data_IF_588411092967
#
_entry.id   IF_588411092967
#
_cell.length_a   1.000
_cell.length_b   1.000
_cell.length_c   1.000
_cell.angle_alpha   90.00
_cell.angle_beta   90.00
_cell.angle_gamma   90.00
#
_symmetry.space_group_name_H-M   'P 1'
#
loop_
_entity.id
_entity.type
_entity.pdbx_description
1 polymer ?
#
# COMPACT_ATOMS: atom_id res chain seq x y z
N UNK A 1 -17.55 -23.73 28.17
CA UNK A 1 -17.20 -23.45 26.42
C UNK A 1 -18.53 -22.51 26.12
N UNK A 2 -18.70 -20.88 25.92
CA UNK A 2 -19.31 -19.87 25.24
C UNK A 2 -19.64 -20.31 24.22
N UNK A 3 -21.24 -20.82 23.84
CA UNK A 3 -21.90 -20.72 23.00
C UNK A 3 -21.50 -19.70 22.04
N UNK A 4 -20.45 -20.14 20.75
CA UNK A 4 -20.51 -18.76 19.78
C UNK A 4 -21.95 -19.04 18.78
N UNK A 5 -22.34 -17.33 19.07
CA UNK A 5 -23.25 -17.18 18.35
C UNK A 5 -23.22 -17.63 16.68
N UNK A 6 -24.07 -18.54 16.23
CA UNK A 6 -23.86 -19.12 14.61
C UNK A 6 -23.73 -18.23 13.93
N UNK A 7 -24.43 -17.63 13.57
CA UNK A 7 -24.85 -15.98 13.17
C UNK A 7 -23.20 -15.34 12.95
N UNK A 8 -22.31 -15.14 13.94
CA UNK A 8 -21.00 -14.82 13.74
C UNK A 8 -20.18 -15.68 12.93
N UNK A 9 -20.15 -16.92 12.56
CA UNK A 9 -19.34 -17.51 11.97
C UNK A 9 -19.44 -17.37 10.22
N UNK A 10 -20.68 -16.75 10.19
CA UNK A 10 -21.09 -15.77 8.81
C UNK A 10 -20.44 -14.41 8.34
N UNK A 11 -20.23 -14.10 9.50
CA UNK A 11 -19.47 -12.25 9.80
C UNK A 11 -17.93 -12.31 9.63
N UNK A 12 -17.63 -11.76 8.62
CA UNK A 12 -15.61 -11.82 8.41
C UNK A 12 -15.29 -11.35 9.98
N UNK A 13 -14.63 -12.03 10.13
CA UNK A 13 -14.14 -11.69 11.31
C UNK A 13 -14.34 -11.93 12.87
N UNK A 14 -15.78 -13.00 12.50
CA UNK A 14 -16.48 -12.89 13.36
C UNK A 14 -17.37 -11.57 14.16
N UNK A 15 -17.18 -10.57 13.18
CA UNK A 15 -18.11 -9.11 13.38
C UNK A 15 -17.06 -8.21 14.03
N UNK A 16 -16.00 -8.76 14.59
CA UNK A 16 -15.23 -7.87 14.97
C UNK A 16 -14.60 -6.54 13.89
N UNK A 17 -14.36 -5.54 14.73
CA UNK A 17 -13.91 -4.46 13.90
C UNK A 17 -12.28 -4.60 13.63
N UNK A 18 -12.05 -4.42 11.84
CA UNK A 18 -10.57 -4.74 11.72
C UNK A 18 -10.57 -3.75 11.07
N UNK A 19 -8.79 -3.07 11.48
CA UNK A 19 -8.12 -1.73 10.68
C UNK A 19 -7.41 -2.65 9.72
N UNK A 20 -7.54 -2.45 8.31
CA UNK A 20 -6.17 -2.64 8.08
C UNK A 20 -4.84 -1.37 7.67
N UNK A 21 -3.64 -1.64 8.09
CA UNK A 21 -2.68 -0.34 7.72
C UNK A 21 -1.55 -1.42 7.23
N UNK A 22 -0.98 0.10 6.59
CA UNK A 22 -0.32 0.03 5.10
C UNK A 22 0.18 1.20 4.05
N UNK A 23 0.64 0.74 3.01
CA UNK A 23 1.20 1.25 1.55
C UNK A 23 1.35 0.34 0.88
N UNK A 24 0.36 0.45 -0.20
CA UNK A 24 0.16 -0.50 -1.43
C UNK A 24 1.18 0.17 -2.72
N UNK A 25 2.10 0.93 -2.24
CA UNK A 25 3.34 1.32 -2.83
C UNK A 25 4.65 0.91 -2.35
N UNK A 26 4.31 -0.23 -1.41
CA UNK A 26 5.49 -1.20 -0.92
C UNK A 26 5.40 -2.43 -1.98
N UNK A 27 6.31 -3.52 -1.42
CA UNK A 27 6.54 -4.72 -1.71
C UNK A 27 5.51 -5.77 -2.05
N UNK A 28 4.92 -6.04 -3.22
CA UNK A 28 3.76 -7.03 -3.57
C UNK A 28 4.31 -8.44 -2.32
N UNK A 29 3.06 -9.26 -2.31
CA UNK A 29 3.29 -10.07 -1.54
C UNK A 29 4.36 -11.33 -1.80
N UNK A 30 5.37 -12.12 -0.92
CA UNK A 30 6.59 -12.53 -1.61
C UNK A 30 5.65 -14.19 -1.58
N UNK A 31 6.17 -14.99 -2.92
CA UNK A 31 5.25 -16.05 -3.12
C UNK A 31 6.13 -16.54 -4.06
N UNK A 32 6.32 -18.04 -3.47
CA UNK A 32 7.78 -18.48 -3.59
C UNK A 32 7.58 -19.46 -5.33
N UNK A 33 7.63 -19.27 -6.48
CA UNK A 33 7.77 -20.09 -7.45
C UNK A 33 6.68 -19.33 -8.01
N UNK A 34 5.79 -18.21 -7.81
CA UNK A 34 4.58 -18.09 -8.30
C UNK A 34 5.36 -16.94 -9.22
N UNK A 35 4.00 -17.03 -10.27
CA UNK A 35 3.78 -16.12 -11.40
C UNK A 35 3.70 -14.55 -11.02
N UNK A 36 3.75 -13.45 -11.84
CA UNK A 36 3.53 -12.10 -11.75
C UNK A 36 2.29 -12.15 -11.27
N UNK A 37 1.13 -12.95 -12.47
CA UNK A 37 -0.52 -12.75 -12.42
C UNK A 37 -0.92 -13.37 -10.95
N UNK A 38 -0.10 -14.64 -10.47
CA UNK A 38 -0.47 -15.21 -8.96
C UNK A 38 -0.11 -14.11 -8.19
N UNK A 39 1.04 -13.22 -7.77
CA UNK A 39 1.37 -12.37 -7.25
C UNK A 39 0.40 -11.39 -7.05
N UNK A 40 -0.01 -10.93 -8.36
CA UNK A 40 -0.98 -9.80 -8.14
C UNK A 40 -2.76 -10.25 -7.33
N UNK A 41 -2.53 -11.32 -7.74
CA UNK A 41 -4.18 -11.97 -7.52
C UNK A 41 -4.04 -12.71 -6.12
N UNK A 42 -3.12 -12.30 -5.58
CA UNK A 42 -3.03 -12.95 -4.10
C UNK A 42 -3.33 -11.24 -3.13
N UNK A 43 -3.10 -10.35 -3.93
CA UNK A 43 -3.11 -8.79 -3.02
C UNK A 43 -4.61 -8.33 -2.36
N UNK A 44 -4.48 -8.58 -1.63
CA UNK A 44 -5.68 -7.81 -0.40
C UNK A 44 -6.86 -7.05 -1.24
N UNK A 45 -6.49 -6.11 -2.04
CA UNK A 45 -7.29 -5.07 -2.81
C UNK A 45 -8.07 -6.26 -4.14
N UNK A 46 -7.34 -7.53 -4.82
CA UNK A 46 -8.60 -8.92 -5.49
C UNK A 46 -8.76 -9.83 -4.15
N UNK A 47 -8.91 -9.76 -3.01
CA UNK A 47 -9.72 -10.54 -2.01
C UNK A 47 -11.32 -10.11 -2.01
N UNK A 48 -12.07 -11.28 -1.69
CA UNK A 48 -13.57 -10.68 -1.79
C UNK A 48 -13.93 -9.62 -0.66
N UNK A 49 -12.69 -9.63 0.57
CA UNK A 49 -13.41 -8.77 1.52
C UNK A 49 -12.98 -7.18 0.72
N UNK A 50 -12.54 -6.75 -0.22
CA UNK A 50 -12.03 -5.82 -0.59
C UNK A 50 -13.43 -4.39 -1.19
N UNK A 51 -14.04 -5.43 -1.31
CA UNK A 51 -15.72 -4.57 -1.73
C UNK A 51 -16.14 -4.06 -0.28
N UNK A 52 -16.18 -4.77 0.72
CA UNK A 52 -16.38 -4.43 2.28
C UNK A 52 -16.03 -3.00 2.56
N UNK A 53 -14.46 -3.11 2.54
CA UNK A 53 -13.17 -2.31 3.20
C UNK A 53 -13.56 -0.91 2.69
N UNK A 54 -13.85 0.04 3.54
CA UNK A 54 -13.61 1.20 3.30
C UNK A 54 -12.11 2.24 3.32
N UNK A 55 -11.79 2.37 2.30
CA UNK A 55 -10.29 3.17 2.22
C UNK A 55 -10.14 4.59 2.53
N UNK A 56 -9.25 5.01 3.75
CA UNK A 56 -8.97 5.56 4.27
C UNK A 56 -7.30 5.97 3.96
N UNK A 57 -7.22 7.15 2.93
CA UNK A 57 -5.95 7.43 2.20
C UNK A 57 -5.22 8.86 3.60
N UNK A 58 -3.95 8.28 4.33
CA UNK A 58 -3.37 9.80 4.60
C UNK A 58 -2.45 10.58 3.73
N UNK A 59 -2.88 11.59 4.11
CA UNK A 59 -1.90 12.74 2.94
C UNK A 59 -0.69 13.54 3.18
N UNK A 60 -1.25 13.79 4.44
CA UNK A 60 -0.19 14.47 5.31
C UNK A 60 1.05 13.48 6.09
N UNK A 61 2.52 13.44 5.13
CA UNK A 61 3.41 13.28 6.09
C UNK A 61 4.07 14.32 7.13
N UNK A 62 3.84 13.51 7.92
CA UNK A 62 4.22 13.74 9.77
C UNK A 62 5.84 13.94 9.78
N UNK A 63 6.22 13.07 8.91
CA UNK A 63 8.20 13.63 9.00
C UNK A 63 8.37 15.29 8.48
N UNK A 64 7.81 14.95 7.54
CA UNK A 64 8.24 15.88 6.48
C UNK A 64 7.48 17.57 7.16
N UNK A 65 6.17 17.67 8.01
CA UNK A 65 5.91 18.53 8.41
C UNK A 65 6.46 19.44 9.85
N UNK A 66 7.41 18.02 10.80
CA UNK A 66 7.74 18.45 11.62
C UNK A 66 9.39 18.72 11.66
N UNK A 67 10.36 18.91 10.12
CA UNK A 67 11.06 18.98 9.63
C UNK A 67 10.99 20.86 9.25
N UNK A 68 9.75 21.29 8.95
CA UNK A 68 9.56 22.36 8.18
C UNK A 68 9.15 23.36 9.64
N UNK A 69 9.07 22.58 10.66
CA UNK A 69 8.97 23.55 11.78
C UNK A 69 10.43 23.82 12.19
N UNK A 70 11.43 23.04 11.81
CA UNK A 70 12.54 23.19 12.46
C UNK A 70 13.23 24.47 11.83
N UNK A 71 14.33 25.53 12.52
CA UNK A 71 15.18 26.37 12.05
C UNK A 71 15.88 26.30 10.95
N UNK A 72 15.81 25.53 10.30
CA UNK A 72 16.38 24.81 8.70
C UNK A 72 15.54 25.01 7.54
N UNK A 73 15.36 26.26 6.99
CA UNK A 73 14.16 26.72 5.81
C UNK A 73 14.58 25.62 4.40
N UNK A 74 15.89 25.39 4.44
CA UNK A 74 16.89 25.09 3.07
C UNK A 74 16.44 23.77 3.48
N UNK A 75 16.68 23.25 4.34
CA UNK A 75 16.61 21.55 4.34
C UNK A 75 15.16 21.09 4.77
N UNK A 76 14.18 22.03 5.10
CA UNK A 76 12.93 21.56 4.71
C UNK A 76 12.38 21.64 3.29
N UNK A 77 12.55 22.33 2.75
CA UNK A 77 12.61 22.71 1.32
C UNK A 77 12.97 20.93 0.33
N UNK A 78 14.20 20.96 0.70
CA UNK A 78 14.96 19.63 0.09
C UNK A 78 13.95 18.54 0.73
N UNK A 79 13.99 18.15 1.62
CA UNK A 79 12.91 17.28 2.15
C UNK A 79 11.48 17.02 1.66
N UNK A 80 10.98 18.07 1.45
CA UNK A 80 9.50 18.59 0.59
C UNK A 80 9.99 17.97 -0.89
N UNK A 81 10.50 18.20 -1.54
CA UNK A 81 10.75 18.40 -2.85
C UNK A 81 11.52 16.52 -2.84
N UNK A 82 12.20 15.84 -1.90
CA UNK A 82 12.26 14.54 -1.99
C UNK A 82 10.99 13.44 -1.49
N UNK A 83 10.00 14.13 -0.49
CA UNK A 83 8.87 13.48 -0.14
C UNK A 83 8.19 13.37 -1.78
N UNK A 84 7.80 14.69 -2.38
CA UNK A 84 6.94 14.45 -3.74
C UNK A 84 7.58 13.79 -4.87
N UNK A 85 9.00 13.57 -4.81
CA UNK A 85 9.65 12.80 -5.76
C UNK A 85 9.21 11.01 -5.49
N UNK A 86 9.57 11.08 -4.37
CA UNK A 86 8.90 9.50 -3.73
C UNK A 86 7.02 9.41 -3.91
N UNK A 87 7.10 10.02 -3.74
CA UNK A 87 5.74 10.25 -3.91
C UNK A 87 5.31 10.01 -5.55
N UNK A 88 5.68 10.23 -6.32
CA UNK A 88 5.65 10.27 -7.63
C UNK A 88 5.97 9.24 -7.92
N UNK A 89 6.82 8.57 -7.50
CA UNK A 89 7.36 6.97 -7.84
C UNK A 89 6.19 6.06 -7.42
N UNK A 90 6.01 6.47 -6.08
CA UNK A 90 5.44 5.07 -5.42
C UNK A 90 3.40 5.20 -6.71
N UNK A 91 3.38 6.14 -7.09
CA UNK A 91 2.01 6.60 -8.17
C UNK A 91 2.41 6.44 -9.31
N UNK A 92 3.20 5.51 -9.82
CA UNK A 92 3.77 5.60 -11.20
C UNK A 92 4.11 6.28 -12.23
N UNK A 93 4.20 8.05 -11.47
CA UNK A 93 4.59 8.97 -12.39
C UNK A 93 5.59 9.24 -13.23
N UNK A 94 6.45 8.60 -12.70
CA UNK A 94 8.17 9.14 -13.27
C UNK A 94 8.04 8.62 -14.44
N UNK A 95 8.87 9.10 -15.03
CA UNK A 95 8.87 8.86 -16.55
C UNK A 95 9.91 6.99 -16.25
N UNK A 96 9.68 6.10 -16.67
CA UNK A 96 10.39 4.60 -16.45
C UNK A 96 10.87 4.39 -18.05
N UNK A 97 12.04 4.35 -18.01
CA UNK A 97 13.02 3.44 -19.58
C UNK A 97 11.97 2.57 -19.87
N UNK A 98 11.50 1.94 -20.98
CA UNK A 98 10.56 0.68 -21.52
C UNK A 98 11.90 0.57 -22.39
N UNK A 99 12.34 -0.55 -21.69
CA UNK A 99 13.28 -1.76 -22.43
C UNK A 99 12.83 -2.32 -23.29
N UNK A 100 12.61 -1.92 -24.94
CA UNK A 100 12.38 -3.05 -26.18
C UNK A 100 12.76 -3.97 -26.17
N UNK A 101 11.91 -5.24 -26.17
CA UNK A 101 11.55 -6.37 -25.35
C UNK A 101 12.62 -7.56 -26.06
N UNK A 102 13.38 -8.25 -25.45
CA UNK A 102 13.72 -9.24 -26.44
C UNK A 102 14.42 -10.38 -24.88
N UNK A 103 14.28 -10.18 -23.71
CA UNK A 103 14.96 -10.87 -22.66
C UNK A 103 13.67 -11.14 -21.80
N UNK A 104 12.56 -11.26 -21.64
CA UNK A 104 11.76 -11.99 -20.84
C UNK A 104 10.63 -12.11 -21.49
N UNK A 105 10.90 -13.56 -22.09
CA UNK A 105 10.15 -14.64 -23.02
C UNK A 105 9.58 -15.10 -21.89
N UNK A 106 7.97 -15.28 -21.06
CA UNK A 106 7.51 -16.48 -20.42
C UNK A 106 6.21 -16.67 -21.85
#
# INVERSE_FOLDING_TARGET
MEDEDPVLLTVPFGGKLIVFGGDFRQVLPVITKASRSTITSECINRSFLWPKVTVLKLRANIHVQQTLQSNNPSLAKELQEFSEFLLNIGEGKVPTLTLNNNIFSD
#
